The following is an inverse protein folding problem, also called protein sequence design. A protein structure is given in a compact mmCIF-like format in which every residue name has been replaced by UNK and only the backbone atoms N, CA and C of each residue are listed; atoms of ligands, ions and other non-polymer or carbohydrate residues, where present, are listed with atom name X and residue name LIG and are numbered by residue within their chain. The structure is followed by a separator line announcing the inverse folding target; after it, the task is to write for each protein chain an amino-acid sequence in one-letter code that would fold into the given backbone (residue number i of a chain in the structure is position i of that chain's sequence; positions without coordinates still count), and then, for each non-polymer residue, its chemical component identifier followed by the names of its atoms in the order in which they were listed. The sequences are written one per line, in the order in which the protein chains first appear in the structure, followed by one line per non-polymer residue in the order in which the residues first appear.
data_IF_665504595932
#
_entry.id   IF_665504595932
#
_cell.length_a   1.000
_cell.length_b   1.000
_cell.length_c   1.000
_cell.angle_alpha   90.00
_cell.angle_beta   90.00
_cell.angle_gamma   90.00
#
_symmetry.space_group_name_H-M   'P 1'
#
loop_
_entity.id
_entity.type
_entity.pdbx_description
1 polymer ?
#
# COMPACT_ATOMS: atom_id res chain seq x y z
N UNK A 1 -9.83 12.40 -19.73
CA UNK A 1 -8.42 13.23 -18.76
C UNK A 1 -7.73 13.00 -19.11
N UNK A 2 -6.81 13.45 -18.53
CA UNK A 2 -5.28 12.82 -18.80
C UNK A 2 -4.88 11.67 -18.04
N UNK A 3 -3.79 10.66 -18.17
CA UNK A 3 -3.25 9.91 -17.75
C UNK A 3 -2.25 9.51 -18.05
N UNK A 4 -1.40 8.35 -16.88
CA UNK A 4 -0.36 8.52 -16.93
C UNK A 4 0.08 7.03 -16.79
N UNK A 5 1.39 6.44 -17.08
CA UNK A 5 1.39 5.00 -16.98
C UNK A 5 1.39 4.18 -15.52
N UNK A 6 1.28 3.74 -14.91
CA UNK A 6 1.13 2.61 -13.72
C UNK A 6 1.78 1.62 -14.02
N UNK A 7 2.85 1.32 -13.20
CA UNK A 7 3.42 -0.17 -12.77
C UNK A 7 3.35 -0.21 -10.95
N UNK A 8 2.66 -0.94 -10.63
CA UNK A 8 2.41 -1.89 -9.18
C UNK A 8 3.16 -2.74 -8.75
N UNK A 9 4.42 -2.67 -8.42
CA UNK A 9 5.02 -4.29 -8.62
C UNK A 9 5.34 -4.99 -6.92
N UNK A 10 5.94 -6.22 -6.71
CA UNK A 10 6.17 -6.60 -6.07
C UNK A 10 7.50 -7.75 -6.09
N UNK A 11 8.05 -8.60 -5.37
CA UNK A 11 8.76 -9.15 -6.01
C UNK A 11 8.24 -10.30 -7.02
N UNK A 12 7.39 -10.99 -6.20
CA UNK A 12 6.67 -11.74 -6.61
C UNK A 12 5.52 -11.96 -7.49
N UNK A 13 4.81 -10.49 -8.08
CA UNK A 13 4.30 -10.21 -9.12
C UNK A 13 4.00 -9.47 -9.33
N UNK A 14 3.93 -8.92 -10.91
CA UNK A 14 2.99 -7.52 -11.28
C UNK A 14 1.90 -7.03 -10.53
N UNK A 15 1.60 -6.58 -9.95
CA UNK A 15 0.28 -5.89 -9.57
C UNK A 15 -0.55 -5.31 -10.42
N UNK A 16 -0.41 -4.78 -10.85
CA UNK A 16 -0.83 -3.25 -12.01
C UNK A 16 0.44 -3.21 -12.79
N UNK A 17 -0.21 -2.93 -14.12
CA UNK A 17 0.58 -2.58 -15.43
C UNK A 17 -0.64 -1.83 -16.18
N UNK A 18 -0.30 -0.31 -16.68
CA UNK A 18 -1.73 0.07 -17.30
C UNK A 18 -1.56 1.96 -17.24
N UNK A 19 -2.49 2.38 -17.64
CA UNK A 19 -2.95 3.67 -17.58
C UNK A 19 -3.80 3.63 -16.47
N UNK A 20 -3.51 5.26 -15.62
CA UNK A 20 -4.38 5.86 -14.66
C UNK A 20 -4.49 7.19 -14.75
N UNK A 21 -5.36 7.62 -14.17
CA UNK A 21 -5.95 8.75 -13.76
C UNK A 21 -5.48 9.49 -13.03
N UNK A 22 -5.86 8.85 -11.62
CA UNK A 22 -5.04 9.63 -10.08
C UNK A 22 -4.60 8.38 -9.22
N UNK A 23 -3.77 8.57 -8.79
CA UNK A 23 -3.02 7.27 -7.42
C UNK A 23 -3.01 7.84 -6.28
N UNK A 24 -3.33 7.38 -5.25
CA UNK A 24 -3.22 7.66 -3.75
C UNK A 24 -2.31 6.90 -2.83
N UNK A 25 -1.24 6.88 -2.50
CA UNK A 25 -0.75 6.25 -1.58
C UNK A 25 -0.54 6.63 -0.06
N UNK A 26 -0.14 5.96 0.66
CA UNK A 26 0.24 5.68 2.32
C UNK A 26 1.72 5.99 2.02
N UNK A 27 1.93 7.20 2.58
CA UNK A 27 2.74 7.81 3.27
C UNK A 27 2.95 8.33 4.73
N UNK A 28 4.49 8.19 5.05
CA UNK A 28 4.85 8.99 6.93
C UNK A 28 3.70 9.64 7.32
N UNK A 29 3.41 11.12 6.27
CA UNK A 29 3.08 12.05 6.53
C UNK A 29 1.34 12.24 6.50
N UNK A 30 0.87 10.66 5.85
CA UNK A 30 -0.44 10.91 5.75
C UNK A 30 -0.81 9.92 4.38
N UNK A 31 -1.40 10.33 3.18
CA UNK A 31 -1.83 10.12 2.12
C UNK A 31 -1.19 11.22 1.13
N UNK A 32 -0.59 11.01 -0.33
CA UNK A 32 -0.12 11.47 -1.12
C UNK A 32 -0.94 11.28 -2.42
N UNK A 33 -1.18 12.15 -2.91
CA UNK A 33 -1.91 12.22 -4.57
C UNK A 33 -0.69 12.54 -5.77
N UNK A 34 -0.77 11.72 -6.72
CA UNK A 34 -0.39 11.59 -7.81
C UNK A 34 -1.27 11.64 -9.07
N UNK A 35 -1.50 13.00 -9.70
CA UNK A 35 -2.06 12.80 -11.22
C UNK A 35 -1.08 12.87 -12.29
N UNK A 36 -2.20 12.86 -13.68
CA UNK A 36 -0.95 13.00 -14.48
C UNK A 36 0.37 14.26 -14.80
N UNK A 37 0.94 14.42 -15.29
CA UNK A 37 1.76 15.00 -15.06
C UNK A 37 2.66 15.90 -13.73
N UNK A 38 2.63 14.99 -12.69
CA UNK A 38 3.41 15.07 -11.78
C UNK A 38 4.85 15.43 -11.87
N UNK A 39 5.36 16.32 -11.37
CA UNK A 39 6.69 16.60 -11.45
C UNK A 39 7.14 15.16 -10.51
N UNK A 40 8.98 14.92 -11.18
CA UNK A 40 9.67 14.14 -10.84
C UNK A 40 10.24 13.83 -9.52
N UNK A 41 9.42 12.82 -8.49
CA UNK A 41 9.16 12.53 -7.69
C UNK A 41 9.72 11.06 -6.83
N UNK A 42 10.72 10.92 -6.05
CA UNK A 42 10.79 9.81 -5.03
C UNK A 42 10.64 10.13 -3.75
N UNK A 43 9.67 8.96 -3.25
CA UNK A 43 9.09 9.08 -1.73
C UNK A 43 9.03 7.45 -1.47
N UNK A 44 9.18 6.90 0.17
CA UNK A 44 8.82 6.18 0.55
C UNK A 44 7.17 5.76 1.01
N UNK A 45 7.08 4.69 0.25
CA UNK A 45 5.72 3.98 0.98
C UNK A 45 5.62 3.13 2.04
N UNK A 46 4.79 3.77 3.28
CA UNK A 46 4.47 3.13 4.55
C UNK A 46 3.32 2.07 4.22
N UNK A 47 3.39 0.83 5.01
CA UNK A 47 2.35 0.29 5.21
C UNK A 47 1.17 0.94 5.58
N UNK A 48 -0.17 0.55 4.35
CA UNK A 48 -1.59 0.91 4.28
C UNK A 48 -1.87 0.86 3.28
N UNK A 49 -3.30 1.97 3.43
CA UNK A 49 -4.34 1.64 1.63
C UNK A 49 -3.50 2.52 0.53
N UNK A 50 -3.31 1.74 -0.63
CA UNK A 50 -3.31 2.69 -1.56
C UNK A 50 -4.44 2.45 -2.86
N UNK A 51 -4.66 3.81 -3.00
CA UNK A 51 -5.95 3.50 -4.40
C UNK A 51 -5.51 4.35 -5.53
N UNK A 52 -5.91 3.38 -7.08
CA UNK A 52 -6.28 4.22 -7.84
C UNK A 52 -7.27 4.04 -9.14
N UNK A 53 -7.59 5.52 -9.84
CA UNK A 53 -8.37 5.41 -10.79
C UNK A 53 -8.06 5.12 -11.80
N UNK A 54 -8.64 4.03 -12.53
CA UNK A 54 -8.35 4.12 -14.07
C UNK A 54 -9.25 4.35 -15.18
N UNK A 55 -8.86 4.61 -16.67
CA UNK A 55 -9.86 5.70 -17.44
C UNK A 55 -11.52 4.95 -17.57
N UNK A 56 -11.43 3.85 -17.08
CA UNK A 56 -12.97 3.48 -16.97
C UNK A 56 -14.15 3.81 -15.92
N UNK A 57 -13.32 4.79 -15.46
CA UNK A 57 -13.93 5.86 -13.88
C UNK A 57 -13.88 4.82 -12.70
N UNK A 58 -13.33 3.67 -12.67
CA UNK A 58 -13.42 2.79 -11.37
C UNK A 58 -12.12 2.91 -11.03
N UNK A 59 -12.62 2.62 -9.56
CA UNK A 59 -11.42 3.18 -8.24
C UNK A 59 -11.31 1.72 -7.86
N UNK A 60 -9.97 1.48 -7.78
CA UNK A 60 -9.51 0.20 -7.25
C UNK A 60 -8.57 0.38 -6.05
N UNK A 61 -8.74 -0.27 -4.80
CA UNK A 61 -8.03 -0.41 -3.40
C UNK A 61 -6.98 -1.33 -3.66
N UNK A 62 -5.60 -1.54 -2.71
CA UNK A 62 -4.72 -2.79 -2.51
C UNK A 62 -4.35 -2.29 -0.93
N UNK A 63 -4.13 -3.34 -0.11
CA UNK A 63 -3.04 -2.96 0.89
C UNK A 63 -1.71 -3.61 0.55
N UNK A 64 -0.76 -2.35 0.91
CA UNK A 64 0.47 -2.50 0.10
C UNK A 64 1.53 -2.47 1.76
N UNK A 65 2.58 -3.00 1.41
CA UNK A 65 3.62 -2.67 2.56
C UNK A 65 4.39 -1.64 2.52
N UNK A 66 5.72 -1.41 3.06
CA UNK A 66 6.86 -0.61 2.53
C UNK A 66 7.47 -1.01 1.18
N UNK A 67 7.83 0.66 1.17
CA UNK A 67 8.38 0.36 -0.63
C UNK A 67 8.89 1.75 -0.62
N UNK A 68 8.63 2.11 -2.11
CA UNK A 68 8.74 3.12 -2.60
C UNK A 68 8.19 3.71 -4.14
N UNK A 69 7.67 4.86 -4.39
CA UNK A 69 7.27 5.27 -5.66
C UNK A 69 8.61 6.06 -5.79
N UNK A 70 8.52 6.28 -7.70
CA UNK A 70 9.33 6.99 -8.47
C UNK A 70 8.40 7.47 -9.29
N UNK A 71 8.27 8.57 -9.46
CA UNK A 71 7.52 9.41 -10.77
C UNK A 71 8.50 9.89 -11.91
N UNK A 72 8.67 9.89 -12.38
CA UNK A 72 9.66 10.37 -13.51
C UNK A 72 8.66 9.99 -15.34
N UNK A 73 9.08 11.78 -16.16
CA UNK A 73 8.42 12.02 -17.27
C UNK A 73 6.94 11.28 -17.20
N UNK A 74 6.10 11.18 -16.31
CA UNK A 74 4.58 10.78 -16.46
C UNK A 74 4.70 8.93 -16.90
N UNK A 75 5.47 8.56 -15.79
CA UNK A 75 5.63 7.03 -15.87
C UNK A 75 5.91 7.06 -14.12
N UNK A 76 5.02 6.52 -13.63
CA UNK A 76 4.66 6.02 -12.11
C UNK A 76 5.10 4.84 -11.89
N UNK A 77 6.21 4.59 -10.97
CA UNK A 77 6.24 3.07 -10.56
C UNK A 77 6.54 3.32 -8.92
N UNK A 78 5.57 2.23 -8.15
CA UNK A 78 5.73 1.97 -6.98
C UNK A 78 6.18 0.36 -6.96
N UNK A 79 6.96 0.00 -6.34
CA UNK A 79 7.55 -0.46 -5.51
C UNK A 79 7.69 -1.37 -4.36
N UNK A 80 6.79 -2.12 -3.83
CA UNK A 80 6.78 -2.82 -2.47
C UNK A 80 6.85 -4.31 -2.01
N UNK A 81 6.63 -4.38 -1.15
CA UNK A 81 6.84 -5.68 -1.01
C UNK A 81 5.99 -6.87 -0.88
N UNK A 82 4.79 -6.38 -0.77
CA UNK A 82 3.65 -6.74 -0.63
C UNK A 82 2.35 -5.83 -1.30
N UNK A 83 1.73 -6.12 -2.20
CA UNK A 83 0.51 -5.94 -2.81
C UNK A 83 -0.56 -6.99 -2.84
N UNK A 84 -1.93 -6.58 -2.16
CA UNK A 84 -3.26 -7.30 -1.68
C UNK A 84 -4.05 -6.64 -2.51
N UNK A 85 -5.07 -7.40 -3.64
CA UNK A 85 -6.65 -7.08 -3.80
C UNK A 85 -7.63 -6.84 -2.51
N UNK A 86 -8.46 -6.19 -2.51
CA UNK A 86 -9.48 -6.84 -0.89
C UNK A 86 -10.34 -8.29 -1.44
N UNK A 87 -10.01 -8.62 -2.12
CA UNK A 87 -10.85 -10.12 -2.49
C UNK A 87 -9.42 -10.95 -2.20
N UNK A 88 -8.36 -10.75 -2.28
CA UNK A 88 -7.45 -11.79 -1.95
C UNK A 88 -6.62 -11.81 -0.66
N UNK A 89 -7.84 -10.73 0.34
CA UNK A 89 -7.19 -10.54 1.94
C UNK A 89 -7.95 -11.27 2.51
N UNK A 90 -7.38 -12.27 3.68
CA UNK A 90 -8.57 -12.83 4.98
C UNK A 90 -8.12 -12.12 6.14
N UNK A 91 -9.40 -11.58 6.52
CA UNK A 91 -9.80 -10.94 7.21
C UNK A 91 -9.69 -11.65 8.47
N UNK A 92 -9.82 -13.08 8.73
CA UNK A 92 -9.26 -13.83 10.05
C UNK A 92 -8.15 -13.72 10.05
N UNK A 93 -7.38 -14.11 9.03
CA UNK A 93 -5.97 -14.08 9.73
C UNK A 93 -5.10 -12.74 9.97
N UNK A 94 -5.90 -11.76 8.96
CA UNK A 94 -4.86 -10.24 9.45
C UNK A 94 -5.26 -9.59 11.15
N UNK A 95 -6.55 -10.38 11.10
CA UNK A 95 -7.14 -9.53 12.76
C UNK A 95 -6.38 -10.87 13.78
N UNK A 96 -5.97 -12.10 13.28
CA UNK A 96 -5.11 -12.54 14.12
C UNK A 96 -3.35 -12.22 14.25
N UNK A 97 -3.19 -11.68 13.22
CA UNK A 97 -1.74 -11.07 13.04
C UNK A 97 -2.00 -10.03 13.85
N UNK A 98 -2.99 -9.09 13.70
CA UNK A 98 -2.32 -7.63 14.32
C UNK A 98 -3.14 -8.02 16.19
N UNK A 99 -3.67 -8.65 16.63
CA UNK A 99 -3.69 -9.10 17.63
C UNK A 99 -2.57 -10.25 18.11
N UNK A 100 -1.76 -10.70 17.35
CA UNK A 100 -0.09 -11.58 17.88
C UNK A 100 0.32 -10.07 17.49
N UNK A 101 0.44 -9.14 17.31
CA UNK A 101 1.62 -8.04 17.08
C UNK A 101 1.46 -7.02 18.04
N UNK A 102 -0.10 -7.11 18.82
CA UNK A 102 -0.47 -5.87 20.03
C UNK A 102 0.08 -6.52 21.08
N UNK A 103 0.22 -8.07 21.39
CA UNK A 103 1.32 -8.77 22.83
C UNK A 103 2.08 -8.17 22.65
N UNK A 104 3.29 -8.93 21.47
CA UNK A 104 4.34 -8.40 21.46
C UNK A 104 4.85 -7.12 21.69
N UNK A 105 4.05 -6.37 21.48
CA UNK A 105 4.41 -4.94 22.03
C UNK A 105 4.49 -4.72 23.40
N UNK A 106 3.37 -5.18 23.90
CA UNK A 106 3.31 -4.85 25.39
C UNK A 106 3.92 -5.98 25.79
N UNK A 107 4.73 -7.00 25.50
CA UNK A 107 5.76 -8.13 26.62
C UNK A 107 7.04 -7.04 26.26
N UNK A 108 7.19 -6.05 25.34
CA UNK A 108 8.55 -5.26 25.70
C UNK A 108 9.76 -5.88 25.59
N UNK A 109 10.05 -6.59 24.73
CA UNK A 109 11.23 -7.85 25.04
C UNK A 109 12.31 -7.31 24.28
N UNK A 110 12.35 -6.76 23.45
CA UNK A 110 13.51 -6.09 23.00
C UNK A 110 13.49 -4.48 21.81
N UNK A 111 14.02 -3.53 21.46
CA UNK A 111 13.93 -2.80 20.75
C UNK A 111 13.69 -3.38 19.52
N UNK A 112 14.02 -4.42 18.59
CA UNK A 112 13.84 -5.10 17.74
C UNK A 112 13.12 -5.86 17.67
N UNK A 113 12.04 -6.65 18.48
CA UNK A 113 11.18 -7.64 18.48
C UNK A 113 10.09 -6.53 18.59
N UNK A 114 10.22 -4.87 19.52
CA UNK A 114 9.49 -4.60 19.40
C UNK A 114 8.87 -3.22 18.32
N UNK A 115 10.25 -2.93 17.18
CA UNK A 115 9.68 -2.64 16.48
C UNK A 115 9.13 -3.44 14.61
N UNK A 116 9.53 -4.77 15.16
CA UNK A 116 9.35 -5.75 13.64
C UNK A 116 7.85 -6.14 14.09
N UNK A 117 7.03 -6.20 15.78
CA UNK A 117 5.91 -6.11 16.04
C UNK A 117 5.03 -4.88 15.47
N UNK A 118 5.52 -3.56 15.98
CA UNK A 118 5.18 -2.33 15.16
C UNK A 118 4.67 -2.58 13.66
N UNK A 119 5.66 -2.71 12.98
CA UNK A 119 5.39 -2.90 11.59
C UNK A 119 4.73 -3.83 11.20
N UNK A 120 4.34 -5.64 11.81
CA UNK A 120 3.68 -6.32 11.52
C UNK A 120 2.04 -6.19 11.88
N UNK A 121 1.96 -5.06 13.01
CA UNK A 121 0.49 -4.21 13.27
C UNK A 121 0.08 -3.26 12.35
N UNK A 122 1.30 -2.55 11.89
CA UNK A 122 0.57 -1.61 10.97
C UNK A 122 0.24 -2.40 9.80
N UNK A 123 0.92 -3.39 9.05
CA UNK A 123 0.65 -3.96 7.72
C UNK A 123 -0.93 -4.80 8.25
N UNK A 124 -0.85 -5.21 9.48
CA UNK A 124 -2.46 -6.30 9.62
C UNK A 124 -3.40 -5.16 9.51
N UNK A 125 -3.22 -3.73 10.30
CA UNK A 125 -4.29 -3.21 10.25
C UNK A 125 -4.62 -2.56 8.87
N UNK A 126 -3.23 -2.49 8.42
CA UNK A 126 -4.38 -2.10 6.64
C UNK A 126 -4.70 -2.59 5.66
N UNK A 127 -4.22 -4.27 6.18
CA UNK A 127 -5.39 -5.58 5.53
C UNK A 127 -6.79 -5.15 5.92
N UNK A 128 -6.84 -5.39 6.75
CA UNK A 128 -8.04 -5.06 7.48
C UNK A 128 -8.87 -4.22 7.25
N UNK A 129 -8.33 -3.21 7.09
CA UNK A 129 -9.00 -1.68 6.65
C UNK A 129 -9.22 -1.93 5.35
N UNK A 130 -8.47 -2.00 4.54
CA UNK A 130 -8.94 -2.85 2.79
C UNK A 130 -9.65 -3.40 2.45
N UNK A 131 -10.32 -4.77 3.52
CA UNK A 131 -10.95 -5.81 3.62
C UNK A 131 -12.10 -5.02 3.84
N UNK A 132 -12.64 -4.26 5.28
CA UNK A 132 -13.55 -3.65 5.09
C UNK A 132 -14.12 -2.90 4.20
N UNK A 133 -13.39 -1.62 3.51
CA UNK A 133 -14.12 -1.37 2.39
C UNK A 133 -14.05 -1.39 0.97
N UNK A 134 -13.63 -2.85 0.68
CA UNK A 134 -14.36 -3.90 -0.18
C UNK A 134 -15.84 -4.00 0.14
N UNK A 135 -16.61 -3.90 -0.81
CA UNK A 135 -18.14 -3.97 -0.48
C UNK A 135 -18.50 -4.62 -2.16
#
# INVERSE_FOLDING_TARGET
MKTFALHILSPDRTFYDGECESLVLPIVDGKYGIMADHSNTIAAVVPGELSYRTPDGRTHYAAVSAGMVKVEDNDVMVLVETAERPEEIDANRARRDADAAKEAILQKKSIQEYRSAQANLARALSRLRVKRGSK
#
